data_IF_557137156138
#
_entry.id   IF_557137156138
#
_cell.length_a   1.000
_cell.length_b   1.000
_cell.length_c   1.000
_cell.angle_alpha   90.00
_cell.angle_beta   90.00
_cell.angle_gamma   90.00
#
_symmetry.space_group_name_H-M   'P 1'
#
loop_
_entity.id
_entity.type
_entity.pdbx_description
1 polymer ?
#
# COMPACT_ATOMS: atom_id res chain seq x y z
N UNK A 1 60.76 39.78 9.93
CA UNK A 1 59.54 38.68 10.48
C UNK A 1 58.50 39.11 10.40
N UNK A 2 58.25 40.28 11.63
CA UNK A 2 56.76 40.48 12.09
C UNK A 2 56.12 41.48 11.79
N UNK A 3 56.77 42.25 10.64
CA UNK A 3 55.86 43.16 9.64
C UNK A 3 54.92 42.06 7.98
N UNK A 4 55.61 40.72 7.93
CA UNK A 4 55.45 40.27 6.87
C UNK A 4 53.98 39.64 7.25
N UNK A 5 53.90 39.17 8.73
CA UNK A 5 53.42 38.36 9.26
C UNK A 5 51.82 39.23 9.57
N UNK A 6 51.91 40.27 9.70
CA UNK A 6 50.68 41.23 10.30
C UNK A 6 50.25 41.67 8.76
N UNK A 7 50.92 41.64 7.52
CA UNK A 7 50.36 41.60 6.32
C UNK A 7 49.80 40.52 5.77
N UNK A 8 50.18 39.37 6.01
CA UNK A 8 49.46 37.91 5.67
C UNK A 8 47.85 37.99 6.76
N UNK A 9 48.33 38.57 8.57
CA UNK A 9 47.05 38.82 8.86
C UNK A 9 46.14 39.60 8.39
N UNK A 10 46.42 40.67 7.75
CA UNK A 10 45.57 41.83 7.46
C UNK A 10 44.78 41.14 6.39
N UNK A 11 45.85 40.76 5.32
CA UNK A 11 45.33 39.96 3.64
C UNK A 11 44.03 38.97 4.17
N UNK A 12 44.21 37.88 5.25
CA UNK A 12 43.43 37.09 5.62
C UNK A 12 41.93 37.70 5.96
N UNK A 13 42.34 38.94 6.96
CA UNK A 13 40.87 39.48 7.51
C UNK A 13 40.41 40.15 6.59
N UNK A 14 41.29 40.73 5.67
CA UNK A 14 40.44 41.42 3.77
C UNK A 14 39.57 40.26 3.55
N UNK A 15 39.96 38.98 3.14
CA UNK A 15 39.21 37.81 2.71
C UNK A 15 38.08 37.42 3.05
N UNK A 16 38.34 37.55 4.34
CA UNK A 16 36.95 36.98 5.37
C UNK A 16 35.99 37.79 4.99
N UNK A 17 36.69 39.01 5.19
CA UNK A 17 35.25 40.84 5.22
C UNK A 17 34.31 40.58 3.84
N UNK A 18 34.68 40.20 2.83
CA UNK A 18 33.89 40.04 1.24
C UNK A 18 32.99 39.02 1.78
N UNK A 19 31.58 40.27 2.35
CA UNK A 19 30.38 39.42 2.52
C UNK A 19 29.82 38.26 1.17
N UNK A 20 30.56 37.10 0.83
CA UNK A 20 29.38 36.24 -0.21
C UNK A 20 28.71 35.88 0.98
N UNK A 21 27.08 35.95 0.77
CA UNK A 21 26.29 35.70 1.16
C UNK A 21 26.48 34.04 0.98
N UNK A 22 26.46 32.74 1.43
CA UNK A 22 26.56 31.64 1.53
C UNK A 22 25.20 31.03 0.40
N UNK A 23 25.61 30.92 -1.02
CA UNK A 23 24.48 30.22 -1.53
C UNK A 23 23.62 28.94 -0.69
N UNK A 24 22.67 29.16 -0.36
CA UNK A 24 21.45 28.59 0.40
C UNK A 24 21.15 27.02 -0.60
N UNK A 25 21.46 25.86 -0.37
CA UNK A 25 21.43 24.87 -1.09
C UNK A 25 20.00 24.25 -0.53
N UNK A 26 19.27 23.75 -1.28
CA UNK A 26 17.70 23.06 -0.75
C UNK A 26 17.77 21.30 -1.32
N UNK A 27 18.16 20.14 -1.15
CA UNK A 27 17.61 19.25 -1.50
C UNK A 27 16.22 18.47 -1.53
N UNK A 28 15.26 18.97 -2.27
CA UNK A 28 13.59 18.59 -2.66
C UNK A 28 13.01 17.35 -2.95
N UNK A 29 11.72 16.78 -2.67
CA UNK A 29 11.40 15.93 -3.99
C UNK A 29 10.19 16.54 -4.03
N UNK A 30 9.79 16.10 -5.32
CA UNK A 30 8.55 16.74 -5.87
C UNK A 30 7.77 15.39 -6.44
N UNK A 31 6.22 15.07 -6.58
CA UNK A 31 5.79 14.31 -7.65
C UNK A 31 4.62 15.13 -7.65
N UNK A 32 3.69 14.37 -9.14
CA UNK A 32 2.52 15.19 -9.82
C UNK A 32 0.97 15.61 -8.94
N UNK A 33 1.04 15.00 -7.69
CA UNK A 33 0.05 15.34 -6.37
C UNK A 33 0.60 15.90 -5.18
N UNK A 34 1.96 16.10 -5.55
CA UNK A 34 2.41 17.08 -4.35
C UNK A 34 3.70 17.69 -4.58
N UNK A 35 3.23 19.03 -4.49
CA UNK A 35 4.22 19.56 -4.66
C UNK A 35 4.84 20.67 -3.91
N UNK A 36 6.02 20.94 -3.79
CA UNK A 36 7.16 21.51 -2.68
C UNK A 36 6.78 23.07 -2.44
N UNK A 37 6.51 23.67 -1.50
CA UNK A 37 6.25 24.91 -0.98
C UNK A 37 7.26 25.35 0.09
N UNK A 38 8.18 26.35 -0.22
CA UNK A 38 9.20 26.73 0.79
C UNK A 38 8.91 28.46 0.95
N UNK A 39 8.81 28.96 2.28
CA UNK A 39 8.72 30.43 2.28
C UNK A 39 10.15 31.08 2.53
N UNK A 40 10.20 32.32 2.18
CA UNK A 40 11.56 32.95 1.64
C UNK A 40 11.11 34.58 2.47
N UNK A 41 11.88 34.67 3.40
CA UNK A 41 11.73 36.12 3.86
C UNK A 41 13.07 37.28 3.29
N UNK A 42 12.91 38.29 2.91
CA UNK A 42 13.42 38.65 2.26
C UNK A 42 14.38 39.83 2.94
N UNK A 43 13.91 40.27 3.87
CA UNK A 43 15.06 40.49 5.45
C UNK A 43 15.50 39.39 6.09
N UNK A 44 17.02 39.12 6.63
CA UNK A 44 17.71 38.20 7.28
C UNK A 44 16.93 38.33 8.52
N UNK A 45 16.86 37.69 9.58
CA UNK A 45 16.24 37.69 10.47
C UNK A 45 14.97 38.48 11.09
N UNK A 46 13.85 38.52 9.73
CA UNK A 46 12.45 38.67 10.32
C UNK A 46 11.58 37.52 9.68
N UNK A 47 10.35 37.08 10.63
CA UNK A 47 9.44 36.43 10.47
C UNK A 47 8.05 36.74 9.33
N UNK A 48 8.92 37.61 8.90
CA UNK A 48 7.44 38.14 7.68
C UNK A 48 8.08 37.65 6.38
N UNK A 49 6.37 36.69 5.85
CA UNK A 49 6.82 35.38 5.10
C UNK A 49 6.48 36.56 3.99
N UNK A 50 7.30 37.03 3.12
CA UNK A 50 7.46 38.11 2.54
C UNK A 50 7.34 37.79 0.96
N UNK A 51 7.95 36.28 0.66
CA UNK A 51 7.87 35.46 -0.42
C UNK A 51 7.17 33.64 -0.06
N UNK A 52 6.76 33.26 -1.59
CA UNK A 52 5.75 32.03 -1.27
C UNK A 52 6.89 31.25 -2.50
N UNK A 53 7.55 30.35 -2.40
CA UNK A 53 8.39 29.70 -3.57
C UNK A 53 7.42 28.29 -3.76
N UNK A 54 6.39 27.71 -4.61
CA UNK A 54 6.43 26.79 -5.24
C UNK A 54 6.54 25.91 -6.30
N UNK A 55 6.55 24.87 -6.11
CA UNK A 55 7.64 23.82 -7.01
C UNK A 55 6.67 22.91 -7.43
N UNK A 56 6.08 22.46 -9.05
CA UNK A 56 4.85 21.51 -9.23
C UNK A 56 5.52 20.60 -10.64
N UNK A 57 5.32 19.32 -10.17
CA UNK A 57 5.19 18.82 -11.53
C UNK A 57 4.20 18.15 -12.39
N UNK A 58 4.11 18.46 -13.49
CA UNK A 58 3.23 18.07 -13.96
C UNK A 58 3.28 16.79 -14.77
N UNK A 59 2.90 15.73 -13.35
CA UNK A 59 3.28 14.45 -15.02
C UNK A 59 2.89 13.74 -16.71
N UNK A 60 1.45 14.10 -16.67
CA UNK A 60 1.17 14.26 -17.91
C UNK A 60 1.87 14.59 -19.21
N UNK A 61 2.37 16.16 -18.39
CA UNK A 61 3.05 16.83 -19.68
C UNK A 61 4.43 16.88 -19.51
N UNK A 62 5.29 16.24 -18.64
CA UNK A 62 6.55 16.15 -18.08
C UNK A 62 7.32 17.16 -18.06
N UNK A 63 6.25 18.39 -17.07
CA UNK A 63 6.77 19.85 -16.83
C UNK A 63 7.00 19.80 -15.89
N UNK A 64 7.98 21.01 -14.95
CA UNK A 64 8.42 21.70 -13.96
C UNK A 64 7.47 22.95 -13.60
N UNK A 65 7.29 23.37 -12.96
CA UNK A 65 6.76 24.69 -12.53
C UNK A 65 7.11 25.26 -11.57
N UNK A 66 7.14 26.68 -12.01
CA UNK A 66 8.41 27.17 -10.37
C UNK A 66 7.45 28.55 -9.97
N UNK A 67 7.09 28.75 -9.51
CA UNK A 67 5.97 29.79 -8.74
C UNK A 67 7.00 30.30 -8.17
N UNK A 68 6.70 31.95 -8.26
CA UNK A 68 6.79 32.81 -7.33
C UNK A 68 5.69 33.36 -6.56
N UNK A 69 4.97 33.57 -5.25
CA UNK A 69 4.21 34.60 -4.98
C UNK A 69 4.54 35.15 -3.84
N UNK A 70 4.01 36.40 -3.67
CA UNK A 70 4.43 37.23 -3.14
C UNK A 70 3.56 38.20 -2.66
N UNK A 71 3.08 38.76 -1.46
CA UNK A 71 1.95 39.81 -0.84
C UNK A 71 2.60 41.36 -1.47
N UNK A 72 4.00 41.20 -1.60
CA UNK A 72 4.29 42.83 -2.40
C UNK A 72 4.30 42.76 -3.97
N UNK A 73 4.57 43.98 -4.38
CA UNK A 73 4.48 44.11 -5.97
C UNK A 73 5.98 43.74 -6.05
N UNK A 74 6.49 42.52 -7.44
CA UNK A 74 7.74 42.31 -7.66
C UNK A 74 7.41 42.81 -9.04
N UNK A 75 8.85 42.50 -9.27
CA UNK A 75 9.54 42.98 -10.50
C UNK A 75 10.70 41.82 -10.69
N UNK A 76 11.01 40.78 -12.15
CA UNK A 76 12.10 40.32 -12.25
C UNK A 76 12.39 40.05 -13.49
N UNK A 77 14.15 39.99 -13.61
CA UNK A 77 14.71 40.06 -14.91
C UNK A 77 14.63 38.32 -15.35
N UNK A 78 14.27 38.19 -16.54
CA UNK A 78 14.24 37.21 -17.74
C UNK A 78 15.39 37.14 -18.03
N UNK A 79 16.41 37.81 -17.97
CA UNK A 79 17.88 37.31 -18.71
C UNK A 79 18.62 38.53 -17.74
N UNK A 80 20.25 38.34 -17.63
CA UNK A 80 20.95 39.12 -17.30
C UNK A 80 21.05 40.44 -17.57
N UNK A 81 21.05 41.39 -17.13
CA UNK A 81 20.56 42.87 -17.22
C UNK A 81 21.47 43.84 -17.10
N UNK A 82 22.40 44.74 -17.63
CA UNK A 82 23.22 45.72 -17.12
C UNK A 82 22.13 47.13 -16.23
N UNK A 83 23.03 47.56 -15.00
CA UNK A 83 22.18 48.10 -14.35
C UNK A 83 22.09 49.92 -15.86
N UNK A 84 22.98 50.00 -16.11
CA UNK A 84 23.02 51.51 -17.34
C UNK A 84 22.10 51.21 -18.60
N UNK A 85 22.34 49.99 -18.52
CA UNK A 85 21.06 49.71 -19.95
C UNK A 85 19.34 50.18 -19.54
N UNK A 86 19.14 49.17 -18.62
CA UNK A 86 17.87 49.08 -17.93
C UNK A 86 17.51 50.71 -17.10
N UNK A 87 18.49 51.34 -16.30
CA UNK A 87 18.02 52.68 -15.70
C UNK A 87 18.86 53.29 -16.22
N UNK A 88 17.66 55.04 -16.63
CA UNK A 88 18.14 55.90 -16.87
C UNK A 88 17.66 56.71 -15.84
N UNK A 89 18.44 58.41 -15.44
CA UNK A 89 18.14 59.16 -14.55
C UNK A 89 17.38 58.66 -13.47
N UNK A 90 17.51 57.58 -12.52
CA UNK A 90 17.04 56.94 -11.46
C UNK A 90 15.49 56.03 -11.70
N UNK A 91 15.22 56.26 -13.02
CA UNK A 91 14.09 55.16 -13.57
C UNK A 91 14.52 53.93 -14.29
N UNK A 92 13.67 52.77 -14.14
CA UNK A 92 13.80 51.50 -14.60
C UNK A 92 12.57 52.06 -16.04
N UNK A 93 13.18 51.29 -17.26
CA UNK A 93 12.65 51.88 -18.02
C UNK A 93 11.84 50.49 -18.76
N UNK A 94 10.93 50.27 -18.98
CA UNK A 94 10.54 49.09 -19.77
C UNK A 94 10.86 49.11 -21.27
N UNK A 95 10.59 49.50 -22.05
CA UNK A 95 11.08 49.90 -23.44
C UNK A 95 12.94 49.79 -23.65
N UNK A 96 13.43 49.47 -22.21
CA UNK A 96 15.18 49.15 -22.59
C UNK A 96 15.26 47.65 -21.95
N UNK A 97 14.61 46.93 -21.65
CA UNK A 97 14.51 45.40 -21.26
C UNK A 97 15.10 44.45 -22.44
N UNK A 98 15.32 43.76 -22.83
CA UNK A 98 16.27 42.72 -23.96
C UNK A 98 14.72 41.98 -23.95
N UNK A 99 13.96 42.14 -23.05
CA UNK A 99 12.43 41.03 -23.39
C UNK A 99 10.98 42.16 -23.16
N UNK A 100 10.29 41.76 -24.09
CA UNK A 100 9.01 42.49 -23.71
C UNK A 100 8.41 42.15 -22.23
N UNK A 101 8.16 43.32 -22.14
CA UNK A 101 7.14 43.37 -20.48
C UNK A 101 6.15 43.96 -20.89
N UNK A 102 5.04 43.62 -20.34
CA UNK A 102 3.79 44.68 -20.04
C UNK A 102 4.05 45.45 -19.25
N UNK A 103 3.90 46.73 -19.69
CA UNK A 103 3.82 47.88 -18.76
C UNK A 103 2.58 48.92 -18.91
N UNK A 104 1.96 49.67 -18.02
CA UNK A 104 1.24 50.53 -18.13
C UNK A 104 2.10 52.13 -18.50
N UNK A 105 1.44 52.47 -19.89
CA UNK A 105 2.55 53.54 -20.19
C UNK A 105 2.48 54.49 -19.63
N UNK A 106 1.59 54.87 -18.55
CA UNK A 106 1.22 56.15 -17.78
C UNK A 106 1.96 56.17 -16.15
N UNK A 107 2.66 55.06 -15.54
CA UNK A 107 3.14 54.69 -14.66
C UNK A 107 4.74 54.53 -14.94
N UNK A 108 5.35 55.54 -13.30
CA UNK A 108 6.82 55.77 -13.76
C UNK A 108 7.26 54.83 -12.26
N UNK A 109 8.02 54.58 -13.28
CA UNK A 109 8.86 53.01 -11.95
C UNK A 109 10.51 53.61 -11.87
N UNK A 110 10.41 54.49 -10.55
CA UNK A 110 11.43 55.23 -9.94
C UNK A 110 12.31 54.35 -9.30
N UNK A 111 13.40 54.18 -9.37
CA UNK A 111 14.37 53.84 -8.64
C UNK A 111 14.74 54.50 -6.95
N UNK A 112 14.20 54.12 -5.74
CA UNK A 112 14.65 54.86 -4.30
C UNK A 112 15.48 54.92 -4.51
N UNK A 113 16.34 56.39 -3.70
CA UNK A 113 17.02 56.88 -3.33
C UNK A 113 18.22 55.73 -2.16
N UNK A 114 17.43 54.84 -1.30
CA UNK A 114 18.22 53.81 -0.90
C UNK A 114 18.66 52.89 -1.97
N UNK A 115 18.02 51.98 -2.58
CA UNK A 115 18.31 51.08 -3.23
C UNK A 115 19.36 51.74 -4.69
N UNK A 116 19.28 53.31 -5.14
CA UNK A 116 20.17 53.58 -5.92
C UNK A 116 21.33 53.43 -5.28
N UNK A 117 21.28 53.50 -3.77
CA UNK A 117 23.03 53.84 -3.21
C UNK A 117 23.26 52.18 -2.20
N UNK A 118 22.60 51.43 -2.30
CA UNK A 118 23.23 49.85 -2.50
C UNK A 118 24.00 48.95 -3.40
N UNK A 119 23.01 49.95 -4.69
CA UNK A 119 24.05 49.33 -6.07
C UNK A 119 25.24 50.20 -6.36
N UNK A 120 26.36 49.04 -6.11
CA UNK A 120 27.88 49.66 -6.33
C UNK A 120 28.59 48.38 -6.52
N UNK A 121 29.53 48.99 -7.93
CA UNK A 121 30.20 49.68 -8.85
C UNK A 121 28.13 50.14 -9.93
N UNK A 122 27.63 51.15 -9.85
CA UNK A 122 26.54 51.53 -11.17
C UNK A 122 26.70 51.27 -12.59
N UNK A 123 27.83 51.01 -13.09
CA UNK A 123 28.36 50.98 -14.29
C UNK A 123 28.30 49.43 -14.68
N UNK A 124 28.95 48.95 -13.56
CA UNK A 124 29.06 47.00 -13.72
C UNK A 124 28.28 46.26 -13.02
N UNK A 125 27.10 46.64 -12.51
CA UNK A 125 26.13 46.18 -11.97
C UNK A 125 25.35 45.42 -12.80
N UNK A 126 25.12 44.22 -12.99
CA UNK A 126 24.34 43.19 -13.81
C UNK A 126 23.23 42.72 -12.58
N UNK A 127 22.02 43.06 -13.04
CA UNK A 127 20.51 42.27 -12.74
C UNK A 127 20.65 40.46 -12.94
N UNK A 128 20.71 39.94 -12.12
CA UNK A 128 20.51 39.04 -12.37
C UNK A 128 19.08 38.32 -12.98
N UNK A 129 18.84 37.15 -14.25
CA UNK A 129 17.64 36.89 -14.44
C UNK A 129 17.36 36.02 -13.07
N UNK A 130 16.27 36.17 -12.82
CA UNK A 130 15.67 35.60 -11.85
C UNK A 130 15.60 34.20 -11.32
N UNK A 131 15.45 33.61 -12.45
CA UNK A 131 15.39 31.81 -12.34
C UNK A 131 16.73 31.08 -13.21
N UNK A 132 18.06 30.60 -12.57
CA UNK A 132 18.51 29.73 -13.78
C UNK A 132 18.27 28.30 -13.77
N UNK A 133 18.71 27.75 -14.36
CA UNK A 133 17.91 26.45 -15.00
C UNK A 133 18.99 25.11 -15.59
N UNK A 134 19.74 24.08 -15.45
CA UNK A 134 20.84 23.30 -15.86
C UNK A 134 19.69 22.32 -16.48
N UNK A 135 19.54 23.06 -17.66
CA UNK A 135 18.72 22.14 -18.90
C UNK A 135 18.03 23.15 -20.23
N UNK A 136 16.94 22.28 -20.52
CA UNK A 136 16.61 22.99 -21.97
C UNK A 136 15.89 24.66 -21.61
N UNK A 137 15.87 25.59 -22.47
CA UNK A 137 15.66 27.14 -22.19
C UNK A 137 14.06 26.98 -21.39
N UNK A 138 13.67 27.74 -20.92
CA UNK A 138 12.51 27.87 -20.19
C UNK A 138 11.80 28.50 -20.84
N UNK A 139 10.04 27.96 -21.47
CA UNK A 139 9.25 28.70 -21.84
C UNK A 139 9.07 30.17 -22.03
N UNK A 140 8.77 31.21 -22.67
CA UNK A 140 8.42 32.65 -22.56
C UNK A 140 7.48 32.25 -22.62
N UNK A 141 7.69 33.26 -20.86
CA UNK A 141 5.95 33.96 -20.31
C UNK A 141 5.98 35.20 -20.31
N UNK A 142 4.62 35.46 -20.49
CA UNK A 142 4.57 37.19 -20.52
C UNK A 142 4.75 37.52 -18.75
N UNK A 143 5.76 38.40 -18.96
CA UNK A 143 6.14 39.35 -17.83
C UNK A 143 5.24 40.36 -17.80
N UNK A 144 4.98 41.03 -16.43
CA UNK A 144 4.17 42.03 -16.37
C UNK A 144 5.30 43.19 -15.49
N UNK A 145 5.36 44.33 -15.64
CA UNK A 145 5.89 45.16 -15.03
C UNK A 145 6.05 44.95 -13.46
N UNK A 146 5.01 44.74 -12.98
CA UNK A 146 4.41 44.49 -11.74
C UNK A 146 3.43 43.07 -12.01
N UNK A 147 4.17 42.59 -10.61
CA UNK A 147 3.11 41.39 -10.27
C UNK A 147 3.58 41.20 -8.52
N UNK A 148 2.14 40.31 -8.30
CA UNK A 148 2.37 39.40 -7.08
C UNK A 148 2.75 38.15 -7.29
N UNK A 149 2.56 37.77 -8.60
CA UNK A 149 2.83 36.27 -8.97
C UNK A 149 3.57 36.10 -10.42
N UNK A 150 4.69 35.29 -9.85
CA UNK A 150 5.48 34.84 -11.32
C UNK A 150 5.36 33.55 -11.44
N UNK A 151 5.50 33.30 -12.61
CA UNK A 151 5.17 31.91 -12.93
C UNK A 151 6.54 31.64 -14.35
N UNK A 152 7.29 29.89 -13.97
CA UNK A 152 7.60 29.59 -14.83
C UNK A 152 7.99 28.68 -15.10
N UNK A 153 7.53 28.03 -16.43
CA UNK A 153 7.55 26.38 -16.38
C UNK A 153 8.91 26.05 -17.43
N UNK A 154 8.90 24.45 -17.30
CA UNK A 154 10.14 23.70 -17.86
C UNK A 154 9.80 22.72 -18.41
N UNK A 155 10.52 21.90 -19.88
CA UNK A 155 10.21 20.99 -19.81
C UNK A 155 11.43 20.35 -19.53
N UNK A 156 11.19 18.85 -19.20
CA UNK A 156 12.08 18.14 -18.45
C UNK A 156 12.84 17.33 -19.24
N UNK A 157 13.69 17.64 -19.63
CA UNK A 157 14.44 16.63 -20.74
C UNK A 157 14.24 14.66 -20.29
N UNK A 158 14.16 13.87 -20.96
CA UNK A 158 13.85 12.36 -20.34
C UNK A 158 15.32 11.64 -20.32
N UNK A 159 14.99 10.99 -18.91
CA UNK A 159 16.51 10.32 -18.72
C UNK A 159 17.13 10.72 -17.36
N UNK A 160 16.31 10.83 -16.29
CA UNK A 160 17.57 10.64 -14.68
C UNK A 160 18.59 11.79 -14.51
N UNK A 161 18.25 13.36 -14.90
CA UNK A 161 19.28 14.29 -14.32
C UNK A 161 18.54 14.77 -13.21
N UNK A 162 19.12 14.92 -11.80
CA UNK A 162 18.48 16.17 -11.21
C UNK A 162 18.44 17.38 -11.73
N UNK A 163 17.03 17.57 -11.52
CA UNK A 163 16.61 18.86 -12.19
C UNK A 163 17.25 20.14 -11.14
N UNK A 164 17.75 21.05 -11.12
CA UNK A 164 18.37 22.04 -10.86
C UNK A 164 18.13 23.25 -10.89
N UNK A 165 17.59 24.33 -10.27
CA UNK A 165 16.59 25.31 -10.39
C UNK A 165 17.84 26.32 -9.22
N UNK A 166 17.82 27.57 -9.78
CA UNK A 166 18.61 28.84 -8.64
C UNK A 166 17.59 29.89 -8.95
N UNK A 167 17.10 30.56 -7.63
CA UNK A 167 16.26 31.40 -7.68
C UNK A 167 17.40 32.98 -7.46
N UNK A 168 17.35 33.73 -7.67
CA UNK A 168 18.52 35.01 -8.45
C UNK A 168 17.28 36.46 -8.22
N UNK A 169 17.93 37.15 -8.69
CA UNK A 169 17.48 39.06 -8.48
C UNK A 169 16.09 38.82 -8.72
N UNK A 170 15.55 39.69 -7.33
CA UNK A 170 14.30 39.95 -7.62
C UNK A 170 14.27 41.01 -6.64
N UNK A 171 13.11 42.38 -7.32
CA UNK A 171 13.18 43.59 -7.15
C UNK A 171 11.68 43.77 -6.46
N UNK A 172 12.01 44.47 -5.61
CA UNK A 172 10.43 45.01 -4.42
C UNK A 172 10.01 46.38 -4.58
N UNK A 173 8.55 46.59 -4.95
CA UNK A 173 8.02 47.78 -5.65
C UNK A 173 7.04 47.77 -4.94
N UNK A 174 6.97 49.12 -4.15
CA UNK A 174 5.61 49.97 -3.77
C UNK A 174 5.08 50.99 -4.15
N UNK A 175 3.58 50.59 -4.79
CA UNK A 175 2.81 51.45 -5.36
C UNK A 175 2.77 52.97 -4.62
N UNK A 176 2.76 54.11 -5.56
CA UNK A 176 2.31 54.82 -4.69
C UNK A 176 1.24 55.71 -5.84
N UNK A 177 0.08 56.09 -5.15
CA UNK A 177 -0.82 56.23 -6.08
C UNK A 177 -0.90 57.87 -5.83
N UNK A 178 -0.51 58.73 -7.31
CA UNK A 178 -0.78 60.03 -7.14
C UNK A 178 -1.65 60.52 -7.86
N UNK A 179 -2.45 60.97 -7.60
CA UNK A 179 -3.75 62.03 -8.60
C UNK A 179 -4.22 61.89 -10.15
N UNK A 180 -2.19 62.12 -10.19
CA UNK A 180 -2.65 62.59 -11.96
C UNK A 180 -1.93 61.10 -13.13
N UNK A 181 -0.99 60.42 -11.71
CA UNK A 181 -0.13 59.35 -12.39
C UNK A 181 0.23 58.07 -11.18
N UNK A 182 0.28 57.10 -11.62
CA UNK A 182 1.23 55.80 -10.70
C UNK A 182 2.21 55.92 -10.71
N UNK A 183 2.88 55.87 -9.56
CA UNK A 183 4.24 55.53 -9.59
C UNK A 183 4.38 54.27 -8.67
N UNK A 184 5.69 53.67 -9.24
CA UNK A 184 6.09 52.51 -8.54
C UNK A 184 7.32 52.88 -7.84
N UNK A 185 7.55 52.66 -6.49
CA UNK A 185 8.84 52.96 -6.37
C UNK A 185 9.79 51.67 -5.53
N UNK A 186 11.00 51.13 -6.52
CA UNK A 186 11.63 50.49 -6.56
C UNK A 186 12.20 50.46 -5.16
N UNK A 187 12.54 49.75 -3.87
CA UNK A 187 12.97 50.51 -3.10
C UNK A 187 14.02 49.37 -2.16
N UNK A 188 13.82 47.81 -2.86
CA UNK A 188 14.65 46.85 -2.47
C UNK A 188 14.85 45.78 -3.42
N UNK A 189 15.88 45.37 -3.69
CA UNK A 189 16.32 44.45 -4.55
C UNK A 189 17.71 43.36 -3.79
N UNK A 190 17.44 42.38 -4.00
CA UNK A 190 18.11 40.98 -3.42
C UNK A 190 18.24 39.93 -4.26
N UNK A 191 19.48 38.92 -4.28
CA UNK A 191 20.36 38.21 -4.69
C UNK A 191 19.22 37.31 -3.97
N UNK A 192 18.41 35.95 -3.83
CA UNK A 192 17.93 35.45 -3.30
C UNK A 192 18.89 34.27 -3.43
N UNK A 193 19.99 34.35 -4.23
CA UNK A 193 20.71 32.86 -4.26
C UNK A 193 20.52 31.43 -3.50
N UNK A 194 19.53 31.10 -3.82
CA UNK A 194 19.24 29.81 -3.43
C UNK A 194 18.25 28.47 -4.57
N UNK A 195 19.36 27.93 -4.44
CA UNK A 195 19.69 26.49 -5.34
C UNK A 195 18.31 25.43 -5.09
N UNK A 196 17.92 24.83 -5.62
CA UNK A 196 17.13 23.91 -5.00
C UNK A 196 17.35 22.33 -6.11
N UNK A 197 17.66 21.64 -5.70
CA UNK A 197 17.83 20.16 -6.15
C UNK A 197 16.75 19.27 -6.11
N UNK A 198 16.03 18.81 -7.00
CA UNK A 198 14.69 18.47 -7.47
C UNK A 198 14.93 17.20 -7.90
N UNK A 199 14.60 16.26 -7.51
CA UNK A 199 14.03 14.94 -7.43
C UNK A 199 12.68 14.41 -7.53
N UNK A 200 12.53 13.98 -8.66
CA UNK A 200 11.33 13.42 -9.06
C UNK A 200 10.81 12.31 -9.23
N UNK A 201 9.77 12.06 -7.85
CA UNK A 201 9.24 10.99 -7.93
C UNK A 201 7.63 10.41 -8.57
N UNK A 202 8.18 9.38 -9.53
CA UNK A 202 7.49 9.53 -10.30
C UNK A 202 6.38 8.44 -10.26
N UNK A 203 5.12 8.36 -10.65
CA UNK A 203 3.70 7.36 -10.26
C UNK A 203 4.07 6.41 -11.34
N UNK A 204 5.24 4.98 -10.89
CA UNK A 204 4.89 3.77 -11.40
C UNK A 204 3.19 3.26 -12.20
N UNK A 205 2.67 3.77 -12.26
CA UNK A 205 1.22 3.61 -12.46
C UNK A 205 0.52 4.16 -13.21
N UNK A 206 1.41 5.56 -13.28
CA UNK A 206 0.81 6.96 -14.27
C UNK A 206 0.85 6.20 -16.14
N UNK A 207 -0.36 6.33 -16.58
CA UNK A 207 -0.92 5.89 -17.98
C UNK A 207 -0.55 4.37 -18.15
N UNK A 208 -0.99 3.83 -17.14
CA UNK A 208 -1.33 2.34 -17.32
C UNK A 208 -2.55 1.78 -16.60
N UNK A 209 -3.88 2.77 -16.97
CA UNK A 209 -5.05 2.49 -16.41
C UNK A 209 -6.15 1.51 -17.12
N UNK A 210 -5.52 1.38 -18.60
CA UNK A 210 -6.25 0.17 -19.51
C UNK A 210 -5.35 -1.20 -18.97
N UNK A 211 -4.30 -1.35 -18.19
CA UNK A 211 -3.26 -2.75 -17.83
C UNK A 211 -3.89 -3.10 -16.24
N UNK A 212 -4.16 -1.81 -15.67
CA UNK A 212 -4.72 -1.59 -13.98
C UNK A 212 -6.42 -2.35 -14.61
N UNK A 213 -6.82 -2.08 -15.20
CA UNK A 213 -8.27 -3.21 -15.51
C UNK A 213 -8.15 -3.80 -16.17
N UNK A 214 -6.91 -4.41 -16.96
CA UNK A 214 -7.42 -6.18 -17.37
C UNK A 214 -6.63 -6.65 -16.30
N UNK A 215 -5.96 -6.45 -16.06
CA UNK A 215 -5.85 -7.46 -14.76
C UNK A 215 -6.50 -7.58 -13.89
N UNK A 216 -7.26 -6.51 -13.15
CA UNK A 216 -8.56 -6.15 -12.33
C UNK A 216 -9.89 -7.63 -13.34
N UNK A 217 -9.68 -7.60 -14.11
CA UNK A 217 -10.77 -7.99 -15.10
C UNK A 217 -10.29 -9.97 -14.71
N UNK A 218 -9.06 -9.82 -14.96
CA UNK A 218 -9.09 -11.25 -15.03
C UNK A 218 -8.72 -11.92 -13.35
N UNK A 219 -9.01 -10.94 -12.58
CA UNK A 219 -9.36 -11.59 -10.96
C UNK A 219 -10.16 -11.50 -11.32
N UNK A 220 -11.20 -10.72 -11.68
CA UNK A 220 -12.58 -11.28 -11.47
C UNK A 220 -13.08 -12.32 -12.04
N UNK A 221 -12.42 -12.76 -13.07
CA UNK A 221 -12.60 -13.97 -14.18
C UNK A 221 -12.47 -15.27 -13.46
N UNK A 222 -10.97 -15.42 -13.06
CA UNK A 222 -10.78 -16.62 -12.14
C UNK A 222 -10.92 -16.55 -10.57
N UNK A 223 -11.92 -15.91 -10.06
CA UNK A 223 -12.37 -15.69 -8.88
C UNK A 223 -13.88 -16.30 -9.59
N UNK A 224 -14.46 -16.13 -10.34
CA UNK A 224 -15.95 -16.40 -10.44
C UNK A 224 -15.79 -18.17 -11.16
N UNK A 225 -14.93 -18.65 -12.25
CA UNK A 225 -14.28 -19.52 -12.10
C UNK A 225 -14.04 -20.61 -10.56
N UNK A 226 -13.28 -20.19 -9.68
CA UNK A 226 -13.61 -21.07 -8.28
C UNK A 226 -14.21 -21.11 -7.63
N UNK A 227 -15.33 -19.82 -7.62
CA UNK A 227 -16.36 -19.85 -7.03
C UNK A 227 -17.61 -20.83 -7.53
N UNK A 228 -17.04 -20.79 -8.86
CA UNK A 228 -18.59 -21.61 -9.82
C UNK A 228 -17.76 -23.52 -9.33
N UNK A 229 -16.28 -23.61 -8.93
CA UNK A 229 -16.26 -24.84 -8.97
C UNK A 229 -16.14 -25.33 -7.30
N UNK A 230 -16.08 -24.67 -6.57
CA UNK A 230 -16.18 -24.18 -4.90
C UNK A 230 -17.77 -24.70 -4.81
N UNK A 231 -18.42 -24.19 -5.27
CA UNK A 231 -20.15 -24.10 -5.21
C UNK A 231 -20.63 -25.25 -5.50
N UNK A 232 -20.04 -25.70 -6.71
CA UNK A 232 -20.55 -27.22 -7.15
C UNK A 232 -19.84 -28.63 -6.63
N UNK A 233 -18.23 -28.32 -5.83
CA UNK A 233 -17.52 -29.51 -5.09
C UNK A 233 -17.24 -29.10 -3.99
N UNK A 234 -17.63 -28.47 -3.24
CA UNK A 234 -16.85 -28.03 -2.22
C UNK A 234 -17.83 -28.29 -1.20
N UNK A 235 -16.89 -28.03 0.54
CA UNK A 235 -17.50 -29.23 1.49
C UNK A 235 -19.05 -29.50 1.52
N UNK A 236 -19.74 -28.82 0.87
CA UNK A 236 -21.50 -28.90 1.09
C UNK A 236 -21.89 -29.64 -0.39
N UNK A 237 -21.21 -30.18 -1.31
CA UNK A 237 -21.54 -31.14 -2.56
C UNK A 237 -21.65 -32.24 -1.88
N UNK A 238 -22.83 -32.65 -2.73
CA UNK A 238 -24.01 -34.00 -2.50
C UNK A 238 -23.20 -34.55 -3.70
N UNK A 239 -22.08 -34.76 -3.63
CA UNK A 239 -21.23 -36.12 -4.92
C UNK A 239 -21.11 -36.97 -4.29
N UNK A 240 -21.99 -38.07 -4.45
CA UNK A 240 -22.38 -39.14 -4.12
C UNK A 240 -21.85 -41.18 -5.33
N UNK A 241 -21.10 -40.01 -6.05
CA UNK A 241 -20.79 -41.23 -7.04
C UNK A 241 -19.25 -40.71 -7.65
N UNK A 242 -18.79 -41.78 -8.35
CA UNK A 242 -17.17 -41.71 -8.55
C UNK A 242 -16.91 -41.08 -10.04
N UNK A 243 -17.98 -40.54 -10.63
CA UNK A 243 -18.29 -39.94 -11.80
C UNK A 243 -17.62 -38.35 -11.69
N UNK A 244 -18.74 -38.21 -10.49
CA UNK A 244 -18.33 -36.77 -9.92
C UNK A 244 -17.19 -36.14 -9.45
N UNK A 245 -15.95 -37.06 -9.17
CA UNK A 245 -15.03 -36.95 -9.11
C UNK A 245 -13.85 -36.70 -10.24
N UNK A 246 -14.06 -37.20 -10.66
CA UNK A 246 -13.77 -37.28 -12.46
C UNK A 246 -14.32 -35.97 -13.38
N UNK A 247 -15.72 -35.73 -12.72
CA UNK A 247 -15.81 -34.06 -14.03
C UNK A 247 -15.35 -33.11 -13.01
N UNK A 248 -14.94 -33.42 -11.67
CA UNK A 248 -14.38 -32.37 -10.40
C UNK A 248 -12.89 -31.97 -11.23
N UNK A 249 -11.62 -32.78 -11.61
CA UNK A 249 -10.72 -33.13 -12.08
C UNK A 249 -11.13 -33.03 -13.45
N UNK A 250 -11.73 -33.02 -14.52
CA UNK A 250 -11.53 -32.21 -15.41
C UNK A 250 -11.75 -30.67 -15.09
N UNK A 251 -12.86 -30.41 -14.56
CA UNK A 251 -13.24 -28.71 -14.76
C UNK A 251 -11.90 -28.23 -13.95
N UNK A 252 -11.40 -29.13 -12.85
CA UNK A 252 -10.38 -28.05 -12.35
C UNK A 252 -9.29 -27.83 -13.48
N UNK A 253 -8.98 -29.05 -14.07
CA UNK A 253 -7.68 -29.07 -15.02
C UNK A 253 -8.21 -27.79 -16.60
N UNK A 254 -9.18 -27.92 -16.68
CA UNK A 254 -9.85 -26.93 -17.75
C UNK A 254 -10.02 -25.23 -17.50
N UNK A 255 -9.96 -25.24 -15.91
CA UNK A 255 -9.64 -24.04 -15.47
C UNK A 255 -8.64 -23.32 -15.08
N UNK A 256 -7.53 -24.22 -14.55
CA UNK A 256 -6.01 -24.08 -14.80
C UNK A 256 -5.05 -23.82 -15.66
N UNK A 257 -5.91 -24.47 -16.89
CA UNK A 257 -5.57 -24.06 -18.68
C UNK A 257 -5.81 -22.79 -19.09
N UNK A 258 -7.21 -22.37 -18.66
CA UNK A 258 -7.42 -21.04 -19.12
C UNK A 258 -7.14 -20.42 -18.57
N UNK A 259 -6.85 -20.30 -17.08
CA UNK A 259 -6.34 -19.20 -15.95
C UNK A 259 -4.69 -20.14 -15.84
N UNK A 260 -3.41 -19.98 -16.63
CA UNK A 260 -2.77 -19.94 -16.23
C UNK A 260 -1.65 -18.99 -15.49
N UNK A 261 -0.76 -19.40 -14.38
CA UNK A 261 -0.35 -18.87 -13.52
C UNK A 261 0.37 -17.68 -14.31
N UNK A 262 0.56 -16.72 -13.42
CA UNK A 262 1.53 -15.09 -14.07
C UNK A 262 2.48 -15.36 -13.61
N UNK A 263 3.47 -14.89 -14.48
CA UNK A 263 4.88 -14.94 -13.68
C UNK A 263 6.19 -13.50 -13.82
N UNK A 264 5.18 -12.84 -14.42
CA UNK A 264 5.72 -11.15 -14.87
C UNK A 264 5.65 -10.43 -13.23
N UNK A 265 6.38 -9.95 -13.24
CA UNK A 265 6.48 -9.06 -12.47
C UNK A 265 6.35 -7.47 -12.85
N UNK A 266 4.90 -6.50 -12.20
CA UNK A 266 4.91 -5.37 -12.57
C UNK A 266 5.64 -4.30 -11.13
N UNK A 267 6.14 -3.37 -11.99
CA UNK A 267 6.71 -1.88 -11.34
C UNK A 267 5.59 -1.05 -10.86
N UNK A 268 4.26 -1.38 -11.44
CA UNK A 268 3.15 -0.72 -11.15
C UNK A 268 2.85 -1.36 -9.90
N UNK A 269 2.19 -1.24 -9.04
CA UNK A 269 1.82 -1.60 -7.59
C UNK A 269 0.43 -2.50 -7.50
N UNK A 270 -0.51 -1.51 -8.15
CA UNK A 270 -1.51 -1.66 -8.79
C UNK A 270 -1.77 -3.51 -9.51
N UNK A 271 -0.88 -3.33 -10.61
CA UNK A 271 -1.13 -4.19 -11.63
C UNK A 271 -0.17 -5.14 -10.63
N UNK A 272 0.79 -5.25 -9.78
CA UNK A 272 1.17 -6.62 -9.33
C UNK A 272 0.48 -7.10 -8.49
N UNK A 273 -0.22 -6.05 -7.40
CA UNK A 273 -1.23 -6.51 -6.42
C UNK A 273 -2.50 -7.59 -6.93
N UNK A 274 -2.72 -6.99 -8.39
CA UNK A 274 -3.79 -8.01 -8.95
C UNK A 274 -3.16 -9.40 -9.51
N UNK A 275 -1.84 -9.72 -10.00
CA UNK A 275 -1.34 -10.59 -10.66
C UNK A 275 -1.21 -11.58 -9.44
N UNK A 276 -0.80 -10.79 -8.04
CA UNK A 276 -0.29 -11.56 -6.62
C UNK A 276 -1.82 -12.54 -6.03
N UNK A 277 -2.97 -11.35 -6.42
CA UNK A 277 -4.43 -11.75 -6.15
C UNK A 277 -5.08 -12.84 -6.76
N UNK A 278 -4.62 -12.75 -8.36
CA UNK A 278 -4.98 -13.94 -9.56
C UNK A 278 -4.17 -15.09 -9.58
N UNK A 279 -2.56 -15.22 -9.43
CA UNK A 279 -2.07 -16.46 -8.61
C UNK A 279 -2.24 -17.15 -7.30
N UNK A 280 -2.94 -16.48 -6.40
CA UNK A 280 -3.07 -16.56 -5.02
C UNK A 280 -5.37 -17.65 -5.22
N UNK A 281 -5.49 -17.06 -6.62
CA UNK A 281 -6.97 -18.01 -7.02
C UNK A 281 -6.17 -19.70 -7.65
N UNK A 282 -5.14 -19.08 -8.67
CA UNK A 282 -4.59 -20.06 -9.20
C UNK A 282 -3.84 -21.27 -8.39
N UNK A 283 -3.48 -20.97 -7.60
CA UNK A 283 -2.90 -21.52 -6.74
C UNK A 283 -4.03 -22.37 -5.65
N UNK A 284 -4.85 -21.29 -5.13
CA UNK A 284 -5.92 -22.23 -4.01
C UNK A 284 -7.03 -22.97 -5.65
N UNK A 285 -7.21 -22.87 -6.96
CA UNK A 285 -7.78 -24.04 -7.59
C UNK A 285 -6.74 -25.33 -7.35
N UNK A 286 -5.81 -25.05 -7.51
CA UNK A 286 -4.40 -26.28 -7.82
C UNK A 286 -4.32 -27.13 -6.98
N UNK A 287 -4.60 -26.43 -5.44
CA UNK A 287 -4.66 -27.45 -4.34
C UNK A 287 -6.08 -27.67 -3.99
N UNK A 288 -6.84 -27.35 -4.69
CA UNK A 288 -8.10 -27.90 -3.78
C UNK A 288 -8.19 -29.24 -4.38
N UNK A 289 -9.17 -29.97 -3.35
CA UNK A 289 -9.34 -31.37 -3.47
C UNK A 289 -10.74 -31.62 -3.16
N UNK A 290 -10.65 -32.70 -3.99
CA UNK A 290 -12.04 -33.26 -3.70
C UNK A 290 -12.61 -33.83 -2.69
N UNK A 291 -13.33 -33.57 -1.79
CA UNK A 291 -13.84 -34.04 -0.45
C UNK A 291 -15.15 -34.53 -0.57
N UNK A 292 -14.63 -36.30 -1.15
CA UNK A 292 -15.77 -37.23 -1.62
C UNK A 292 -15.70 -37.89 -0.78
N UNK A 293 -16.37 -37.59 -0.02
CA UNK A 293 -17.27 -38.70 1.40
C UNK A 293 -18.03 -39.86 0.63
N UNK A 294 -17.70 -40.90 0.41
CA UNK A 294 -18.28 -41.88 0.38
C UNK A 294 -19.39 -41.62 1.53
N UNK A 295 -20.36 -41.78 2.05
CA UNK A 295 -21.37 -41.98 3.19
C UNK A 295 -21.35 -43.52 2.61
N UNK A 296 -20.37 -44.64 3.06
CA UNK A 296 -20.57 -45.68 3.34
C UNK A 296 -21.95 -46.06 4.25
N UNK A 297 -23.18 -46.30 3.53
CA UNK A 297 -24.17 -46.99 4.41
C UNK A 297 -23.96 -47.77 5.45
N UNK A 298 -23.60 -47.74 6.56
CA UNK A 298 -23.44 -48.81 8.09
C UNK A 298 -24.40 -49.59 7.86
N UNK A 299 -23.77 -50.93 6.93
CA UNK A 299 -24.53 -51.86 7.22
C UNK A 299 -24.78 -52.34 8.33
N UNK A 300 -26.52 -52.19 8.99
CA UNK A 300 -27.09 -52.71 10.18
C UNK A 300 -26.62 -53.70 10.71
N UNK A 301 -26.01 -54.45 11.58
CA UNK A 301 -25.85 -55.64 12.14
C UNK A 301 -26.67 -55.81 13.11
N UNK A 302 -27.54 -56.18 12.51
CA UNK A 302 -29.36 -56.96 13.62
C UNK A 302 -28.32 -57.90 14.36
N UNK A 303 -28.83 -58.01 15.63
CA UNK A 303 -28.53 -59.21 16.68
C UNK A 303 -29.21 -60.41 16.23
N UNK A 304 -27.82 -61.17 15.92
CA UNK A 304 -28.62 -62.56 15.47
C UNK A 304 -28.72 -63.70 15.99
N UNK A 305 -29.40 -62.95 17.28
CA UNK A 305 -29.98 -64.00 18.56
C UNK A 305 -31.32 -63.87 18.80
N UNK A 306 -32.59 -64.79 18.60
CA UNK A 306 -33.92 -64.71 18.76
C UNK A 306 -34.21 -64.21 20.52
N UNK A 307 -35.01 -63.55 20.49
CA UNK A 307 -35.06 -63.27 22.00
C UNK A 307 -35.48 -64.60 23.01
N UNK A 308 -36.51 -65.64 22.16
CA UNK A 308 -36.60 -67.07 23.07
C UNK A 308 -35.34 -67.71 23.40
N UNK A 309 -34.14 -67.75 22.55
CA UNK A 309 -32.52 -68.38 22.56
C UNK A 309 -31.97 -67.11 23.69
N UNK A 310 -32.09 -66.23 24.30
CA UNK A 310 -31.49 -65.28 24.97
C UNK A 310 -32.43 -65.66 26.37
N UNK A 311 -33.78 -65.67 26.01
CA UNK A 311 -34.42 -66.01 27.69
C UNK A 311 -34.13 -67.80 27.75
N UNK A 312 -34.21 -68.67 27.05
CA UNK A 312 -33.79 -69.79 26.95
C UNK A 312 -32.44 -69.62 27.96
N UNK A 313 -31.35 -68.73 27.87
CA UNK A 313 -29.93 -69.03 28.08
C UNK A 313 -30.31 -68.47 29.57
N UNK A 314 -31.22 -67.32 29.67
CA UNK A 314 -31.27 -67.36 31.02
C UNK A 314 -31.55 -67.96 31.91
N UNK A 315 -32.75 -68.61 31.59
CA UNK A 315 -33.15 -69.78 32.36
C UNK A 315 -32.18 -71.13 32.48
N UNK A 316 -31.70 -71.36 31.83
CA UNK A 316 -30.09 -72.13 32.17
C UNK A 316 -29.21 -72.13 33.09
N UNK A 317 -29.45 -70.84 32.97
CA UNK A 317 -27.95 -69.88 34.08
C UNK A 317 -28.95 -70.18 35.29
N UNK A 318 -30.11 -69.73 35.73
CA UNK A 318 -31.15 -70.33 37.03
C UNK A 318 -30.69 -71.04 37.51
N UNK A 319 -31.03 -71.98 36.62
CA UNK A 319 -31.10 -73.70 36.49
C UNK A 319 -29.88 -74.35 37.32
N UNK A 320 -28.88 -74.09 36.51
CA UNK A 320 -27.87 -74.36 37.18
C UNK A 320 -26.63 -73.68 38.46
N UNK A 321 -27.42 -72.34 38.38
CA UNK A 321 -26.52 -71.62 39.81
C UNK A 321 -27.77 -71.97 40.96
N UNK A 322 -28.94 -72.41 40.88
CA UNK A 322 -29.44 -73.44 41.61
C UNK A 322 -29.08 -75.01 41.45
N UNK A 323 -28.88 -75.61 41.34
CA UNK A 323 -28.15 -76.96 41.04
C UNK A 323 -26.94 -76.37 42.20
N UNK A 324 -25.99 -75.40 41.96
CA UNK A 324 -24.89 -75.24 42.13
C UNK A 324 -24.97 -75.21 43.95
N UNK A 325 -26.29 -74.33 44.31
CA UNK A 325 -26.44 -73.94 45.46
C UNK A 325 -26.60 -75.58 45.82
N UNK A 326 -27.42 -75.98 45.55
CA UNK A 326 -28.14 -77.43 46.16
C UNK A 326 -26.54 -78.76 46.08
N UNK A 327 -26.30 -78.33 45.09
CA UNK A 327 -24.66 -80.01 45.09
C UNK A 327 -23.94 -79.41 46.62
N UNK A 328 -23.31 -80.32 47.04
CA UNK A 328 -22.48 -81.31 47.77
C UNK A 328 -20.62 -81.40 47.07
N UNK A 329 -20.82 -81.62 45.90
CA UNK A 329 -19.62 -81.92 45.23
C UNK A 329 -19.23 -80.88 44.76
N UNK A 330 -17.88 -80.39 44.84
CA UNK A 330 -17.19 -79.12 44.72
C UNK A 330 -16.98 -79.52 42.90
N UNK A 331 -16.38 -80.69 42.59
CA UNK A 331 -16.68 -80.89 41.18
C UNK A 331 -18.02 -80.81 39.96
N UNK A 332 -18.43 -80.72 40.68
CA UNK A 332 -19.62 -80.47 39.64
C UNK A 332 -20.24 -78.98 40.22
N UNK A 333 -19.92 -78.71 41.17
CA UNK A 333 -20.13 -77.12 41.33
C UNK A 333 -18.78 -76.45 40.25
N UNK A 334 -17.94 -76.98 39.74
CA UNK A 334 -16.91 -76.01 39.31
C UNK A 334 -17.14 -76.08 37.48
N UNK A 335 -17.80 -77.12 37.63
CA UNK A 335 -18.39 -77.75 36.01
C UNK A 335 -19.76 -76.77 35.78
N UNK A 336 -20.70 -76.28 36.46
CA UNK A 336 -21.85 -75.55 36.74
C UNK A 336 -21.37 -74.01 36.45
N UNK A 337 -20.69 -73.47 37.40
CA UNK A 337 -19.92 -72.48 36.96
C UNK A 337 -19.12 -72.19 35.59
N UNK A 338 -18.99 -73.23 35.08
CA UNK A 338 -17.79 -73.16 33.53
C UNK A 338 -19.11 -72.88 32.38
N UNK A 339 -20.02 -74.19 32.93
CA UNK A 339 -21.50 -73.63 31.80
C UNK A 339 -21.81 -72.70 31.88
N UNK A 340 -22.15 -71.77 33.39
CA UNK A 340 -23.07 -70.24 33.48
C UNK A 340 -21.45 -69.16 32.53
N UNK A 341 -20.92 -69.51 32.59
CA UNK A 341 -19.44 -68.06 32.23
C UNK A 341 -19.56 -68.86 30.73
N UNK A 342 -19.71 -69.73 30.26
CA UNK A 342 -19.73 -70.12 28.64
C UNK A 342 -21.02 -69.25 27.83
N UNK A 343 -22.27 -69.65 28.43
CA UNK A 343 -23.43 -69.14 28.38
C UNK A 343 -23.33 -67.73 28.73
N UNK A 344 -22.91 -67.12 29.09
CA UNK A 344 -22.61 -65.51 29.23
C UNK A 344 -21.75 -65.11 28.01
N UNK A 345 -21.12 -65.52 27.86
CA UNK A 345 -20.18 -65.05 27.11
C UNK A 345 -20.36 -65.11 25.36
N UNK A 346 -20.94 -66.33 25.27
CA UNK A 346 -21.62 -66.25 24.29
C UNK A 346 -22.71 -65.20 23.49
N UNK A 347 -23.85 -64.70 24.63
CA UNK A 347 -24.59 -63.73 24.70
C UNK A 347 -24.06 -62.12 24.42
N UNK A 348 -23.16 -62.16 25.38
CA UNK A 348 -22.06 -61.05 25.13
C UNK A 348 -21.38 -60.86 24.06
N UNK A 349 -20.70 -61.53 23.73
CA UNK A 349 -20.18 -61.63 22.04
C UNK A 349 -21.14 -61.14 21.20
N UNK A 350 -22.50 -61.41 21.13
CA UNK A 350 -23.32 -61.74 20.25
C UNK A 350 -24.06 -60.32 20.66
N UNK A 351 -24.12 -59.42 21.75
CA UNK A 351 -24.47 -58.08 22.13
C UNK A 351 -23.72 -57.14 21.56
N UNK A 352 -21.96 -57.14 21.79
CA UNK A 352 -21.20 -56.70 22.03
C UNK A 352 -20.99 -56.53 20.04
N UNK A 353 -21.49 -57.09 19.10
CA UNK A 353 -21.40 -57.03 17.44
C UNK A 353 -22.25 -56.41 16.99
N UNK A 354 -23.82 -55.95 17.79
CA UNK A 354 -24.88 -55.41 17.13
C UNK A 354 -25.00 -54.01 17.38
N UNK A 355 -25.66 -53.53 16.37
CA UNK A 355 -25.86 -52.08 16.37
C UNK A 355 -27.42 -51.85 16.38
N UNK A 356 -28.27 -53.03 16.07
CA UNK A 356 -29.62 -52.78 16.02
C UNK A 356 -30.30 -53.75 17.18
N UNK A 357 -30.80 -53.66 17.87
CA UNK A 357 -31.41 -54.92 19.03
C UNK A 357 -32.98 -54.33 18.89
N UNK A 358 -33.88 -55.47 19.18
CA UNK A 358 -35.50 -55.07 19.11
C UNK A 358 -35.92 -55.22 20.26
N UNK A 359 -37.27 -54.77 20.45
CA UNK A 359 -37.75 -54.71 21.94
C UNK A 359 -38.21 -56.10 22.69
N UNK A 360 -37.82 -57.29 21.72
CA UNK A 360 -38.31 -58.60 22.48
C UNK A 360 -37.13 -58.48 22.70
N UNK A 361 -35.78 -58.51 22.18
CA UNK A 361 -34.66 -58.94 22.28
C UNK A 361 -34.24 -57.89 23.68
N UNK A 362 -34.04 -57.07 23.64
CA UNK A 362 -34.20 -55.72 24.55
C UNK A 362 -34.37 -56.45 26.16
N UNK A 363 -36.01 -56.51 25.65
CA UNK A 363 -36.77 -57.34 26.77
C UNK A 363 -36.00 -58.53 27.19
N UNK A 364 -35.61 -59.59 26.72
CA UNK A 364 -35.23 -60.70 26.95
C UNK A 364 -34.10 -60.34 27.52
N UNK A 365 -32.74 -59.85 27.01
CA UNK A 365 -31.11 -59.09 27.57
C UNK A 365 -31.54 -58.58 29.05
N UNK A 366 -32.68 -57.96 29.53
CA UNK A 366 -33.48 -57.46 30.53
C UNK A 366 -33.41 -58.48 31.58
N UNK A 367 -33.74 -59.28 31.08
CA UNK A 367 -33.80 -60.84 31.98
C UNK A 367 -32.68 -61.71 31.87
N UNK A 368 -32.14 -61.62 30.76
CA UNK A 368 -30.53 -62.63 31.01
C UNK A 368 -29.99 -61.71 32.07
N UNK A 369 -30.12 -60.49 31.90
CA UNK A 369 -28.81 -59.46 32.81
C UNK A 369 -29.48 -59.47 34.44
N UNK A 370 -30.49 -60.23 34.73
CA UNK A 370 -31.03 -60.50 35.92
C UNK A 370 -30.44 -62.18 36.23
N UNK A 371 -30.41 -62.48 35.65
CA UNK A 371 -30.20 -64.47 35.63
C UNK A 371 -28.84 -64.28 35.62
N UNK A 372 -27.85 -63.40 35.07
CA UNK A 372 -26.62 -63.31 35.31
C UNK A 372 -26.18 -62.53 36.38
N UNK A 373 -26.61 -61.40 36.65
CA UNK A 373 -26.64 -61.18 38.26
C UNK A 373 -26.81 -62.04 39.61
N UNK A 374 -27.70 -62.29 39.47
CA UNK A 374 -28.09 -63.81 40.50
C UNK A 374 -26.75 -65.07 40.23
N UNK A 375 -26.12 -65.44 39.08
CA UNK A 375 -25.14 -66.20 39.03
C UNK A 375 -23.94 -65.67 40.03
N UNK A 376 -23.69 -64.62 39.42
CA UNK A 376 -22.61 -63.40 39.88
C UNK A 376 -22.56 -63.96 41.46
N UNK A 377 -23.98 -63.02 42.19
CA UNK A 377 -23.65 -62.89 43.93
C UNK A 377 -24.00 -64.32 44.54
N UNK A 378 -24.09 -65.43 43.62
CA UNK A 378 -24.51 -67.14 44.21
C UNK A 378 -23.09 -67.59 44.56
N UNK A 379 -22.62 -67.71 42.95
CA UNK A 379 -21.72 -68.49 42.78
C UNK A 379 -20.23 -67.94 42.43
N UNK A 380 -20.04 -66.89 42.61
CA UNK A 380 -19.22 -66.27 42.41
C UNK A 380 -18.79 -64.98 43.46
N UNK A 381 -18.88 -65.48 44.76
CA UNK A 381 -19.00 -64.57 45.94
C UNK A 381 -17.31 -64.08 46.21
N UNK A 382 -16.79 -62.74 46.04
CA UNK A 382 -15.71 -62.42 45.81
C UNK A 382 -15.09 -62.24 47.33
#
# INVERSE_FOLDING_TARGET
>A
MKSLNNVIYILILFCFSSNLKAQTVKQIEVAGNAPYVDHISLMPGTTDMDLLVKISFNEPNNRLTVNLISYRKLFVFQDNVRYSHAVRFHKLHPDRLPYVVESDEKAKYKMAKSLRKSIKPKRKHIFKHWIEYEGLQPQPTEYKMVNDYIEQTFDILYQSADISITLRDILVMSEQASQKKITYDLFFQTDLNRKYNISIKRDPCFGKEKEIQAAATQVKNIKAGYITLYQKFGAHSNLNNPEGAKIFNEMKALLLKQYPKMEETSTCPDIQSNIETYNCYVDTIQNMRCDFQIIKEKQTAMLGLSADYILTTARKIDNYTNKWLLSSDNIEKKDLEVACKQAIDLIETHVGRATVINNEQQAALGIFNKAKTYFRQTCQKK
#
